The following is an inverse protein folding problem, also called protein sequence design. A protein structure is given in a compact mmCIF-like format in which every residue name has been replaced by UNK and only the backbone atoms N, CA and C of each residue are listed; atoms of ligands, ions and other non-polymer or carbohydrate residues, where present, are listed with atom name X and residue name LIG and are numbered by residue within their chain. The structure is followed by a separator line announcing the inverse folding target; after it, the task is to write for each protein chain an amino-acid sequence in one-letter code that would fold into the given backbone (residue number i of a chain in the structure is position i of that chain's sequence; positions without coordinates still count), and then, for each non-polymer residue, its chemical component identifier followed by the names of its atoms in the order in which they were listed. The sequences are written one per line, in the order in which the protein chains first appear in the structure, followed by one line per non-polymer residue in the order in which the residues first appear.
data_IF_411160128071
#
_entry.id   IF_411160128071
#
_cell.length_a   1.000
_cell.length_b   1.000
_cell.length_c   1.000
_cell.angle_alpha   90.00
_cell.angle_beta   90.00
_cell.angle_gamma   90.00
#
_symmetry.space_group_name_H-M   'P 1'
#
loop_
_entity.id
_entity.type
_entity.pdbx_description
1 polymer ?
#
# COMPACT_ATOMS: atom_id res chain seq x y z
N UNK A 1 43.53 -21.75 79.20
CA UNK A 1 43.65 -19.94 78.78
C UNK A 1 44.52 -20.42 77.16
N UNK A 2 43.74 -20.25 76.47
CA UNK A 2 42.87 -19.39 75.62
C UNK A 2 44.39 -19.05 74.62
N UNK A 3 44.52 -19.89 73.14
CA UNK A 3 43.56 -19.48 72.22
C UNK A 3 44.08 -19.97 70.77
N UNK A 4 42.71 -20.40 70.86
CA UNK A 4 42.49 -21.74 69.10
C UNK A 4 41.48 -20.72 68.67
N UNK A 5 41.94 -19.78 67.61
CA UNK A 5 41.20 -19.38 66.68
C UNK A 5 41.34 -19.49 65.21
N UNK A 6 40.64 -20.67 64.54
CA UNK A 6 40.13 -20.61 63.25
C UNK A 6 39.43 -19.78 62.85
N UNK A 7 39.36 -19.06 62.00
CA UNK A 7 38.37 -18.87 61.69
C UNK A 7 37.42 -19.35 60.49
N UNK A 8 35.98 -20.18 60.75
CA UNK A 8 35.34 -20.88 59.87
C UNK A 8 34.99 -19.92 58.71
N UNK A 9 35.20 -20.01 57.79
CA UNK A 9 35.46 -19.36 56.19
C UNK A 9 34.06 -19.42 56.12
N UNK A 10 32.93 -18.46 56.32
CA UNK A 10 31.30 -18.55 56.12
C UNK A 10 31.61 -18.30 54.01
N UNK A 11 31.17 -19.85 53.49
CA UNK A 11 30.57 -19.60 52.45
C UNK A 11 29.46 -18.80 52.06
N UNK A 12 29.36 -17.83 51.51
CA UNK A 12 28.52 -17.00 50.71
C UNK A 12 28.30 -17.65 50.06
N UNK A 13 26.82 -17.79 49.86
CA UNK A 13 26.18 -18.24 49.04
C UNK A 13 26.07 -16.99 47.42
N UNK A 14 26.24 -17.46 46.31
CA UNK A 14 25.92 -16.34 45.05
C UNK A 14 24.21 -16.22 45.30
N UNK A 15 24.17 -14.51 45.86
CA UNK A 15 23.08 -14.15 45.65
C UNK A 15 22.74 -14.03 44.12
N UNK A 16 21.21 -14.60 43.68
CA UNK A 16 21.07 -14.79 42.43
C UNK A 16 20.91 -13.45 42.00
N UNK A 17 21.75 -12.89 40.76
CA UNK A 17 21.61 -11.32 40.55
C UNK A 17 20.17 -11.61 40.00
N UNK A 18 19.19 -10.48 40.58
CA UNK A 18 18.25 -10.13 39.68
C UNK A 18 18.35 -9.47 38.94
N UNK A 19 18.36 -10.07 37.48
CA UNK A 19 18.36 -9.30 36.12
C UNK A 19 17.19 -8.12 36.35
N UNK A 20 18.11 -6.98 36.73
CA UNK A 20 17.02 -5.43 36.65
C UNK A 20 17.24 -5.58 35.36
N UNK A 21 16.22 -5.87 34.44
CA UNK A 21 15.90 -5.81 33.05
C UNK A 21 16.08 -3.84 32.93
N UNK A 22 16.77 -2.88 33.21
CA UNK A 22 16.40 -1.48 33.19
C UNK A 22 15.57 -0.82 32.03
N UNK A 23 14.55 -0.17 32.32
CA UNK A 23 14.13 0.29 30.95
C UNK A 23 14.93 1.48 30.33
N UNK A 24 14.83 1.29 29.42
CA UNK A 24 15.33 2.06 28.28
C UNK A 24 15.04 3.92 28.76
N UNK A 25 16.19 4.36 28.42
CA UNK A 25 16.37 5.63 28.63
C UNK A 25 15.59 6.80 27.66
N UNK A 26 15.42 6.09 26.60
CA UNK A 26 14.93 7.21 25.43
C UNK A 26 13.88 6.08 24.92
N UNK A 27 12.56 6.83 24.20
CA UNK A 27 11.93 5.83 22.97
C UNK A 27 12.24 5.60 22.24
N UNK A 28 12.34 4.39 21.28
CA UNK A 28 12.82 4.07 20.44
C UNK A 28 12.24 4.90 19.52
N UNK A 29 12.91 5.40 18.41
CA UNK A 29 12.48 6.02 16.88
C UNK A 29 11.57 5.38 16.19
N UNK A 30 10.50 5.30 16.19
CA UNK A 30 9.30 4.12 15.42
C UNK A 30 9.36 4.32 13.89
N UNK A 31 9.52 3.98 12.76
CA UNK A 31 9.28 4.41 11.79
C UNK A 31 7.96 4.28 10.82
N UNK A 32 7.16 3.31 11.62
CA UNK A 32 5.48 2.99 11.35
C UNK A 32 4.89 3.23 12.37
N UNK A 33 3.61 4.20 12.04
CA UNK A 33 2.70 4.43 12.51
C UNK A 33 1.46 3.27 11.54
N UNK A 34 0.74 2.56 12.67
CA UNK A 34 -0.71 2.28 12.16
C UNK A 34 -1.45 2.70 11.78
N UNK A 35 -1.91 2.79 10.26
CA UNK A 35 -3.07 3.85 9.55
C UNK A 35 -4.55 2.80 9.26
N UNK A 36 -4.46 1.66 9.79
CA UNK A 36 -6.12 0.97 9.17
C UNK A 36 -5.45 -0.08 8.02
N UNK A 37 -4.43 0.13 7.42
CA UNK A 37 -3.92 -0.62 6.18
C UNK A 37 -2.59 -1.36 6.09
N UNK A 38 -2.08 -1.27 7.07
CA UNK A 38 -0.85 -1.70 7.12
C UNK A 38 -0.62 -2.82 8.84
N UNK A 39 -1.83 -2.75 9.04
CA UNK A 39 -1.66 -3.61 10.65
C UNK A 39 -0.76 -4.53 10.49
N UNK A 40 -0.42 -5.75 9.77
CA UNK A 40 0.37 -7.02 9.97
C UNK A 40 1.61 -6.73 10.14
N UNK A 41 1.74 -5.72 8.97
CA UNK A 41 3.32 -5.35 9.24
C UNK A 41 3.42 -4.09 9.91
N UNK A 42 2.89 -3.26 10.42
CA UNK A 42 3.03 -2.82 11.88
C UNK A 42 3.11 -3.66 13.01
N UNK A 43 2.16 -5.14 13.21
CA UNK A 43 2.50 -5.64 14.20
C UNK A 43 3.75 -6.95 14.12
N UNK A 44 4.09 -6.96 12.73
CA UNK A 44 5.40 -7.35 12.53
C UNK A 44 6.37 -6.38 13.66
N UNK A 45 6.81 -5.34 12.94
CA UNK A 45 7.88 -4.31 13.63
C UNK A 45 7.34 -4.25 15.00
N UNK A 46 6.26 -4.03 15.54
CA UNK A 46 5.61 -3.87 17.12
C UNK A 46 6.05 -5.27 17.54
N UNK A 47 5.98 -5.94 17.31
CA UNK A 47 6.21 -7.40 18.00
C UNK A 47 7.79 -7.80 18.60
N UNK A 48 8.65 -7.09 17.25
CA UNK A 48 9.84 -7.01 17.51
C UNK A 48 10.40 -5.96 18.43
N UNK A 49 9.98 -4.75 18.73
CA UNK A 49 10.38 -3.85 19.27
C UNK A 49 9.85 -4.35 20.83
N UNK A 50 8.65 -4.47 21.29
CA UNK A 50 8.89 -5.40 22.33
C UNK A 50 9.17 -6.44 22.96
N UNK A 51 9.57 -7.51 21.87
CA UNK A 51 10.55 -8.21 22.04
C UNK A 51 12.20 -7.84 22.66
N UNK A 52 12.42 -6.49 21.78
CA UNK A 52 14.24 -6.12 22.21
C UNK A 52 14.22 -5.64 23.64
N UNK A 53 13.02 -5.28 24.13
CA UNK A 53 12.70 -4.59 25.28
C UNK A 53 12.69 -4.94 26.58
N UNK A 54 11.86 -6.35 26.18
CA UNK A 54 11.45 -7.52 27.27
C UNK A 54 10.05 -7.45 27.27
N UNK A 55 9.10 -6.28 26.80
CA UNK A 55 7.82 -6.05 26.93
C UNK A 55 6.70 -7.33 26.28
N UNK A 56 7.48 -7.70 25.30
CA UNK A 56 6.60 -8.76 24.14
C UNK A 56 5.34 -9.69 25.74
N UNK A 57 5.92 -10.16 26.63
CA UNK A 57 5.00 -10.93 27.18
C UNK A 57 4.02 -10.36 28.12
N UNK A 58 4.20 -8.98 27.88
CA UNK A 58 3.07 -7.99 28.63
C UNK A 58 2.13 -7.79 28.15
N UNK A 59 2.28 -7.48 26.55
CA UNK A 59 1.26 -7.60 25.79
C UNK A 59 0.48 -8.62 25.17
N UNK A 60 0.95 -10.22 25.41
CA UNK A 60 0.41 -11.03 25.01
C UNK A 60 -0.10 -11.90 26.80
N UNK A 61 0.09 -11.15 27.51
CA UNK A 61 -0.63 -11.46 29.14
C UNK A 61 0.02 -12.58 29.75
N UNK A 62 1.06 -13.27 29.05
CA UNK A 62 2.15 -14.24 29.79
C UNK A 62 2.59 -13.72 31.12
N UNK A 63 2.44 -12.46 31.64
CA UNK A 63 2.89 -12.22 32.56
C UNK A 63 2.04 -12.33 34.00
N UNK A 64 1.64 -13.12 34.24
CA UNK A 64 0.87 -12.79 35.71
C UNK A 64 0.86 -11.53 37.01
N UNK A 65 -0.34 -11.19 36.98
CA UNK A 65 -0.10 -9.89 37.40
C UNK A 65 -0.36 -9.83 38.81
N UNK A 66 0.85 -9.81 39.47
CA UNK A 66 1.01 -9.16 41.18
C UNK A 66 0.09 -8.97 41.78
N UNK A 67 -0.03 -9.32 43.32
CA UNK A 67 -1.80 -8.77 44.46
C UNK A 67 -0.66 -7.08 44.01
N UNK A 68 -1.49 -6.42 44.29
CA UNK A 68 -1.39 -4.75 44.80
C UNK A 68 -0.76 -4.93 46.06
N UNK A 69 -1.15 -5.27 47.34
CA UNK A 69 -0.93 -5.58 48.39
C UNK A 69 0.07 -6.87 48.75
N UNK A 70 1.03 -7.05 49.69
CA UNK A 70 1.60 -7.76 50.83
C UNK A 70 1.39 -7.56 51.98
N UNK A 71 0.94 -8.60 52.91
CA UNK A 71 1.12 -8.78 54.49
C UNK A 71 2.10 -9.12 54.85
N UNK A 72 2.87 -8.13 55.54
CA UNK A 72 4.12 -8.53 56.02
C UNK A 72 4.28 -9.22 57.34
N UNK A 73 5.43 -9.72 57.80
CA UNK A 73 5.66 -10.66 59.13
C UNK A 73 4.50 -10.03 60.40
N UNK A 74 4.33 -8.80 60.42
CA UNK A 74 3.77 -8.15 61.83
C UNK A 74 2.12 -8.09 61.61
N UNK A 75 1.92 -8.49 59.80
CA UNK A 75 0.48 -8.16 59.75
C UNK A 75 0.09 -6.69 59.53
N UNK A 76 1.00 -6.21 59.31
CA UNK A 76 0.91 -5.09 58.60
C UNK A 76 0.51 -5.34 56.66
N UNK A 77 -0.35 -4.22 56.09
CA UNK A 77 -0.77 -4.17 54.69
C UNK A 77 0.00 -3.31 54.15
N UNK A 78 1.24 -3.99 53.22
CA UNK A 78 2.04 -2.98 52.63
C UNK A 78 1.74 -3.24 51.16
N UNK A 79 1.90 -1.81 50.37
CA UNK A 79 2.25 -2.17 48.95
C UNK A 79 3.06 -3.08 48.15
N UNK A 80 3.11 -3.76 47.43
CA UNK A 80 4.10 -4.80 46.56
C UNK A 80 4.70 -3.62 45.47
N UNK A 81 6.02 -3.93 46.00
CA UNK A 81 7.01 -3.61 44.89
C UNK A 81 7.09 -4.32 43.48
N UNK A 82 6.54 -5.30 43.44
CA UNK A 82 6.60 -6.95 42.31
C UNK A 82 5.20 -5.85 41.37
N UNK A 83 4.17 -5.72 42.20
CA UNK A 83 2.61 -4.89 41.45
C UNK A 83 3.61 -3.52 40.80
N UNK A 84 4.49 -3.27 41.59
CA UNK A 84 4.59 -1.24 41.01
C UNK A 84 5.52 -1.43 39.25
N UNK A 85 6.56 -2.95 40.05
CA UNK A 85 7.65 -3.22 38.72
C UNK A 85 6.86 -3.66 37.49
N UNK A 86 5.74 -4.24 37.47
CA UNK A 86 4.95 -4.96 36.90
C UNK A 86 3.94 -3.64 35.78
N UNK A 87 3.35 -2.75 36.84
CA UNK A 87 2.60 -1.94 36.06
C UNK A 87 3.96 -0.84 35.83
N UNK A 88 4.87 -0.70 35.84
CA UNK A 88 5.76 0.06 35.77
C UNK A 88 6.22 -0.38 34.00
N UNK A 89 6.42 -1.92 33.88
CA UNK A 89 6.39 -2.54 32.62
C UNK A 89 5.66 -2.42 31.63
N UNK A 90 4.29 -2.67 32.05
CA UNK A 90 2.99 -2.64 31.32
C UNK A 90 2.63 -1.00 30.82
N UNK A 91 2.33 -0.46 31.16
CA UNK A 91 2.27 1.15 31.58
C UNK A 91 3.57 1.78 30.26
N UNK A 92 4.98 1.30 30.43
CA UNK A 92 5.63 1.65 28.96
C UNK A 92 5.34 0.71 27.88
N UNK A 93 4.97 -0.31 27.79
CA UNK A 93 4.68 -1.25 26.87
C UNK A 93 3.45 -0.57 26.41
N UNK A 94 2.40 0.04 26.91
CA UNK A 94 1.08 0.97 26.03
C UNK A 94 1.56 2.08 25.73
N UNK A 95 1.79 2.89 26.57
CA UNK A 95 3.05 4.19 26.11
C UNK A 95 3.76 3.91 24.64
N UNK A 96 4.44 2.90 24.39
CA UNK A 96 4.86 2.40 22.74
C UNK A 96 3.84 2.05 22.21
N UNK A 97 2.63 1.00 22.04
CA UNK A 97 2.08 1.43 21.69
C UNK A 97 1.13 2.55 21.28
N UNK A 98 0.78 3.50 22.13
CA UNK A 98 -0.24 4.65 21.77
C UNK A 98 1.03 5.45 20.72
N UNK A 99 2.11 5.53 21.14
CA UNK A 99 2.87 6.31 20.41
C UNK A 99 3.18 5.99 18.87
N UNK A 100 2.89 4.61 18.35
CA UNK A 100 3.23 4.30 17.13
C UNK A 100 1.60 3.92 16.22
N UNK A 101 0.67 4.58 16.65
CA UNK A 101 -0.55 4.64 16.16
C UNK A 101 -1.19 6.03 15.74
N UNK A 102 -2.00 6.22 14.83
CA UNK A 102 -2.43 7.36 14.40
C UNK A 102 -3.35 7.95 15.24
N UNK A 103 -3.91 9.11 15.37
CA UNK A 103 -4.43 9.51 16.34
C UNK A 103 -5.85 9.26 16.64
N UNK A 104 -6.36 8.90 15.54
CA UNK A 104 -7.57 8.51 15.08
C UNK A 104 -7.67 6.68 15.86
N UNK A 105 -6.69 6.16 15.67
CA UNK A 105 -6.53 5.03 16.35
C UNK A 105 -6.42 4.90 17.81
N UNK A 106 -5.31 6.17 18.35
CA UNK A 106 -5.25 6.12 19.80
C UNK A 106 -6.06 6.45 20.86
N UNK A 107 -7.15 7.30 19.58
CA UNK A 107 -8.48 8.06 20.47
C UNK A 107 -9.48 6.52 21.16
N UNK A 108 -9.26 5.35 20.36
CA UNK A 108 -10.32 4.62 20.36
C UNK A 108 -9.35 3.34 21.45
N UNK A 109 -8.23 3.26 21.94
CA UNK A 109 -7.15 2.97 22.89
C UNK A 109 -7.32 3.69 24.23
N UNK A 110 -7.56 4.66 24.42
CA UNK A 110 -7.70 5.47 25.00
C UNK A 110 -8.40 4.92 26.70
N UNK A 111 -9.66 3.98 25.77
CA UNK A 111 -10.17 3.44 27.38
C UNK A 111 -9.73 2.13 27.70
N UNK A 112 -8.43 1.50 26.99
CA UNK A 112 -7.27 0.86 27.73
C UNK A 112 -6.70 0.65 28.66
N UNK A 113 -6.37 -0.13 29.97
CA UNK A 113 -5.94 -0.03 31.31
C UNK A 113 -5.23 -0.51 31.62
N UNK A 114 -4.51 -1.64 30.68
CA UNK A 114 -3.21 -2.59 30.49
C UNK A 114 -2.45 -2.15 28.90
N UNK A 115 -1.52 -2.74 28.76
CA UNK A 115 -0.86 -2.71 27.23
C UNK A 115 -1.41 -4.36 26.65
N UNK A 116 -1.52 -5.08 27.25
CA UNK A 116 -2.59 -6.19 26.56
C UNK A 116 -4.03 -6.02 26.31
N UNK A 117 -4.98 -5.06 26.89
CA UNK A 117 -5.94 -5.02 26.52
C UNK A 117 -5.45 -3.90 25.24
N UNK A 118 -5.09 -3.32 25.09
CA UNK A 118 -4.93 -2.11 23.66
C UNK A 118 -4.09 -3.09 22.83
N UNK A 119 -3.20 -4.28 22.75
CA UNK A 119 -2.65 -4.86 21.85
C UNK A 119 -3.90 -5.92 21.15
N UNK A 120 -4.91 -6.83 22.15
CA UNK A 120 -5.85 -7.53 21.69
C UNK A 120 -7.13 -6.72 21.24
N UNK A 121 -7.22 -5.33 21.70
CA UNK A 121 -7.99 -4.31 21.17
C UNK A 121 -7.76 -4.09 19.71
N UNK A 122 -6.79 -3.82 19.19
CA UNK A 122 -6.20 -3.60 17.80
C UNK A 122 -6.12 -4.64 17.08
N UNK A 123 -5.97 -6.23 18.19
CA UNK A 123 -6.12 -7.32 17.04
C UNK A 123 -7.22 -7.77 16.49
N UNK A 124 -8.53 -7.32 17.29
CA UNK A 124 -9.99 -7.48 16.79
C UNK A 124 -10.22 -6.59 16.13
N UNK A 125 -10.04 -5.21 16.21
CA UNK A 125 -10.54 -3.88 15.11
C UNK A 125 -10.03 -4.40 13.85
N UNK A 126 -8.27 -4.93 13.82
CA UNK A 126 -7.86 -5.23 12.26
C UNK A 126 -7.62 -6.57 11.54
N UNK A 127 -7.28 -7.57 12.72
CA UNK A 127 -7.89 -8.72 11.75
C UNK A 127 -8.92 -9.30 10.80
N UNK A 128 -9.72 -8.57 11.39
CA UNK A 128 -11.33 -8.81 10.31
C UNK A 128 -11.43 -8.02 9.03
N UNK A 129 -11.20 -6.64 9.09
CA UNK A 129 -10.64 -5.63 8.51
C UNK A 129 -9.55 -6.21 7.50
N UNK A 130 -8.55 -6.66 7.88
CA UNK A 130 -7.32 -7.39 7.05
C UNK A 130 -7.44 -8.62 6.22
N UNK A 131 -8.85 -9.06 6.49
CA UNK A 131 -9.41 -10.04 5.77
C UNK A 131 -10.23 -9.62 5.03
N UNK A 132 -11.23 -8.72 5.34
CA UNK A 132 -11.87 -7.99 3.91
C UNK A 132 -10.55 -7.36 2.90
N UNK A 133 -9.86 -6.46 3.48
CA UNK A 133 -9.09 -5.62 2.65
C UNK A 133 -8.35 -6.64 1.39
N UNK A 134 -8.31 -8.12 1.73
CA UNK A 134 -7.32 -9.14 1.19
C UNK A 134 -8.41 -9.75 -0.20
N UNK A 135 -9.74 -9.82 0.00
CA UNK A 135 -10.37 -9.85 -0.87
C UNK A 135 -10.92 -9.34 -1.95
N UNK A 136 -10.76 -7.96 -1.51
CA UNK A 136 -10.65 -6.27 -2.08
C UNK A 136 -9.41 -6.87 -2.72
N UNK A 137 -7.96 -6.28 -2.52
CA UNK A 137 -7.56 -6.49 -3.17
C UNK A 137 -7.12 -7.77 -4.11
N UNK A 138 -7.11 -8.95 -3.89
CA UNK A 138 -7.85 -10.08 -4.77
C UNK A 138 -8.66 -9.47 -6.00
N UNK A 139 -9.80 -9.07 -5.64
CA UNK A 139 -10.34 -8.40 -7.29
C UNK A 139 -9.65 -7.66 -7.97
N UNK A 140 -9.46 -6.13 -7.13
CA UNK A 140 -8.45 -5.41 -7.79
C UNK A 140 -7.16 -5.60 -8.77
N UNK A 141 -6.37 -6.73 -8.07
CA UNK A 141 -5.18 -7.14 -8.65
C UNK A 141 -5.98 -8.18 -9.72
N UNK A 142 -7.06 -9.17 -9.76
CA UNK A 142 -7.67 -9.57 -11.03
C UNK A 142 -8.11 -8.57 -12.45
N UNK A 143 -8.64 -7.64 -12.01
CA UNK A 143 -9.28 -6.53 -12.77
C UNK A 143 -8.38 -5.36 -13.31
N UNK A 144 -6.64 -5.69 -12.53
CA UNK A 144 -5.52 -4.56 -13.72
C UNK A 144 -5.34 -4.81 -14.33
N UNK A 145 -5.61 -3.82 -15.64
CA UNK A 145 -5.65 -3.42 -16.82
C UNK A 145 -5.04 -2.50 -17.11
N UNK A 146 -3.64 -2.43 -18.37
CA UNK A 146 -3.42 -1.64 -18.89
C UNK A 146 -4.68 -0.34 -18.96
N UNK A 147 -5.47 -0.66 -20.49
CA UNK A 147 -6.33 0.07 -20.93
C UNK A 147 -5.40 1.33 -21.59
N UNK A 148 -6.04 2.49 -21.35
CA UNK A 148 -5.56 3.40 -21.99
C UNK A 148 -4.46 4.48 -21.15
N UNK A 149 -3.84 3.87 -20.45
CA UNK A 149 -2.87 4.49 -19.68
C UNK A 149 -1.71 4.52 -20.01
N UNK A 150 -0.45 5.03 -19.75
CA UNK A 150 0.85 4.50 -20.43
C UNK A 150 1.31 3.30 -19.72
N UNK A 151 2.06 2.46 -20.05
CA UNK A 151 3.06 1.34 -19.75
C UNK A 151 3.52 1.50 -18.08
N UNK A 152 4.08 3.12 -18.10
CA UNK A 152 4.72 2.92 -16.53
C UNK A 152 3.92 3.39 -15.29
N UNK A 153 2.91 4.20 -15.99
CA UNK A 153 1.57 4.20 -15.02
C UNK A 153 0.78 2.70 -14.52
N UNK A 154 0.55 1.87 -15.98
CA UNK A 154 0.21 0.79 -15.19
C UNK A 154 1.32 -0.52 -14.48
N UNK A 155 2.18 -0.29 -14.77
CA UNK A 155 3.30 -0.81 -14.20
C UNK A 155 3.57 -0.19 -12.20
N UNK A 156 3.26 1.23 -12.66
CA UNK A 156 3.29 1.78 -10.99
C UNK A 156 2.36 1.40 -10.19
N UNK A 157 1.32 1.32 -10.77
CA UNK A 157 -0.05 0.91 -10.14
C UNK A 157 -0.17 -0.62 -9.46
N UNK A 158 0.61 -1.51 -10.03
CA UNK A 158 0.60 -2.91 -10.24
C UNK A 158 1.93 -3.14 -8.91
N UNK A 159 3.01 -1.78 -8.96
CA UNK A 159 3.81 -1.98 -8.07
C UNK A 159 3.32 -1.96 -6.73
N UNK A 160 1.81 -0.39 -6.61
CA UNK A 160 1.30 -0.26 -4.99
C UNK A 160 0.23 -1.73 -4.83
N UNK A 161 -0.15 -2.32 -5.96
CA UNK A 161 -1.04 -3.75 -5.66
C UNK A 161 -0.08 -4.33 -4.43
N UNK A 162 1.30 -4.75 -5.37
CA UNK A 162 2.24 -6.01 -4.21
C UNK A 162 2.84 -5.14 -3.09
N UNK A 163 2.96 -3.50 -2.62
CA UNK A 163 2.92 -3.24 -1.57
C UNK A 163 2.26 -3.49 -0.59
N UNK A 164 0.90 -3.12 -0.99
CA UNK A 164 -0.35 -3.39 -0.17
C UNK A 164 -0.75 -4.65 0.09
N UNK A 165 -0.56 -5.85 -0.86
CA UNK A 165 -0.20 -7.51 -0.59
C UNK A 165 0.59 -7.41 0.44
N UNK A 166 1.85 -6.79 0.45
CA UNK A 166 3.27 -7.29 1.53
C UNK A 166 2.71 -6.72 2.57
N UNK A 167 1.76 -5.36 3.08
CA UNK A 167 1.29 -4.78 4.37
C UNK A 167 0.42 -5.81 4.96
N UNK A 168 -0.33 -6.45 3.97
CA UNK A 168 -1.27 -7.53 4.81
C UNK A 168 -0.51 -8.82 5.20
N UNK A 169 0.86 -9.05 4.40
CA UNK A 169 1.75 -10.49 5.10
C UNK A 169 1.20 -11.72 3.89
N UNK A 170 0.65 -11.05 2.52
CA UNK A 170 0.80 -11.87 1.58
C UNK A 170 1.57 -11.11 0.38
N UNK A 171 2.88 -11.23 0.59
CA UNK A 171 3.81 -10.67 -0.62
C UNK A 171 3.59 -11.62 -2.31
N UNK A 172 3.23 -11.09 -2.86
CA UNK A 172 3.58 -11.75 -4.40
C UNK A 172 4.59 -11.59 -4.71
N UNK A 173 5.46 -13.10 -5.25
CA UNK A 173 6.15 -13.52 -6.08
C UNK A 173 6.78 -12.49 -7.30
N UNK A 174 7.68 -12.52 -7.68
CA UNK A 174 8.09 -12.41 -8.98
C UNK A 174 7.65 -12.49 -9.94
N UNK A 175 6.97 -14.06 -10.55
CA UNK A 175 6.49 -14.59 -11.53
C UNK A 175 5.17 -14.18 -11.23
N UNK A 176 3.77 -14.02 -10.11
CA UNK A 176 2.78 -13.81 -9.93
C UNK A 176 2.77 -12.42 -10.50
N UNK A 177 3.99 -11.67 -10.32
CA UNK A 177 3.93 -9.83 -10.24
C UNK A 177 3.87 -9.98 -11.68
N UNK A 178 5.13 -10.32 -12.61
CA UNK A 178 5.14 -10.52 -14.08
C UNK A 178 3.83 -10.84 -14.93
N UNK A 179 3.54 -12.18 -14.57
CA UNK A 179 2.24 -12.51 -15.26
C UNK A 179 1.09 -11.63 -15.13
N UNK A 180 0.88 -11.03 -14.20
CA UNK A 180 -0.02 -9.98 -13.66
C UNK A 180 0.13 -8.87 -15.13
N UNK A 181 1.43 -8.47 -14.52
CA UNK A 181 1.37 -7.17 -15.97
C UNK A 181 1.39 -7.66 -17.43
N UNK A 182 2.03 -8.89 -18.11
CA UNK A 182 1.59 -8.84 -19.22
C UNK A 182 0.63 -10.10 -19.56
N UNK A 183 -0.61 -10.30 -18.63
CA UNK A 183 -1.64 -10.22 -18.89
C UNK A 183 -2.93 -9.43 -18.82
N UNK A 184 -2.37 -8.37 -17.85
CA UNK A 184 -3.09 -7.29 -17.99
C UNK A 184 -3.04 -6.62 -19.22
N UNK A 185 -1.91 -6.74 -20.40
CA UNK A 185 -2.13 -5.75 -21.44
C UNK A 185 -3.06 -5.91 -22.38
N UNK A 186 -3.43 -5.18 -23.26
CA UNK A 186 -4.58 -5.19 -24.17
C UNK A 186 -3.97 -6.12 -25.31
N UNK A 187 -4.95 -6.40 -26.22
CA UNK A 187 -4.75 -6.84 -28.08
C UNK A 187 -3.25 -6.67 -28.31
N UNK A 188 -3.56 -5.80 -28.95
CA UNK A 188 -2.45 -5.08 -28.81
C UNK A 188 -0.71 -5.22 -28.48
N UNK A 189 -0.69 -5.88 -27.57
CA UNK A 189 0.57 -6.54 -26.77
C UNK A 189 0.53 -7.86 -27.01
N UNK A 190 -0.44 -8.74 -27.34
CA UNK A 190 -0.52 -9.90 -28.01
C UNK A 190 0.86 -10.36 -28.48
N UNK A 191 1.16 -9.87 -29.93
CA UNK A 191 2.62 -10.65 -30.48
C UNK A 191 4.04 -10.48 -29.74
N UNK A 192 3.86 -9.62 -28.69
CA UNK A 192 4.86 -9.73 -27.78
C UNK A 192 4.99 -10.41 -26.58
N UNK A 193 3.82 -10.60 -26.31
CA UNK A 193 3.35 -11.45 -25.03
C UNK A 193 3.44 -13.36 -25.03
N UNK A 194 3.13 -13.45 -26.43
CA UNK A 194 3.43 -14.61 -27.46
C UNK A 194 5.01 -15.11 -27.59
N UNK A 195 5.64 -14.15 -27.93
CA UNK A 195 7.11 -14.05 -28.65
C UNK A 195 7.71 -14.39 -27.23
N UNK A 196 7.49 -14.27 -26.44
CA UNK A 196 8.05 -14.14 -24.97
C UNK A 196 7.87 -14.43 -23.41
N UNK A 197 6.61 -14.79 -23.00
CA UNK A 197 5.70 -15.21 -22.62
C UNK A 197 6.85 -15.55 -21.35
N UNK A 198 7.78 -16.74 -21.96
CA UNK A 198 8.63 -17.96 -20.58
C UNK A 198 9.67 -17.38 -20.40
N UNK A 199 10.30 -15.96 -20.90
CA UNK A 199 11.58 -15.29 -20.54
C UNK A 199 10.61 -13.84 -19.50
N UNK A 200 9.50 -13.33 -19.76
CA UNK A 200 9.01 -12.23 -19.23
C UNK A 200 8.69 -12.73 -18.00
N UNK A 201 7.97 -14.32 -17.90
CA UNK A 201 7.58 -14.90 -16.37
C UNK A 201 8.96 -14.54 -15.08
N UNK A 202 10.32 -15.29 -16.28
CA UNK A 202 11.51 -15.57 -15.86
C UNK A 202 12.47 -14.50 -15.07
N UNK A 203 12.41 -13.46 -15.69
CA UNK A 203 13.25 -11.48 -15.77
C UNK A 203 13.08 -11.32 -14.13
N UNK A 204 13.33 -10.03 -14.06
CA UNK A 204 13.12 -9.63 -12.78
C UNK A 204 12.05 -8.45 -13.28
N UNK A 205 11.14 -7.55 -12.51
CA UNK A 205 10.09 -6.86 -12.52
C UNK A 205 10.53 -5.28 -13.15
N UNK A 206 11.97 -5.76 -13.01
CA UNK A 206 12.71 -3.96 -13.48
C UNK A 206 13.14 -4.40 -14.86
N UNK A 207 13.42 -5.31 -15.06
CA UNK A 207 13.78 -5.48 -17.19
C UNK A 207 12.40 -5.63 -17.45
N UNK A 208 11.20 -6.59 -16.79
CA UNK A 208 10.30 -6.46 -17.56
C UNK A 208 9.84 -4.97 -17.88
N UNK A 209 9.75 -3.98 -16.66
CA UNK A 209 9.40 -3.00 -17.03
C UNK A 209 10.01 -2.17 -17.97
N UNK A 210 11.54 -2.16 -18.17
CA UNK A 210 12.38 -2.25 -19.18
C UNK A 210 12.12 -1.99 -20.66
N UNK A 211 11.64 -3.21 -20.28
CA UNK A 211 11.09 -4.01 -21.36
C UNK A 211 9.74 -3.41 -22.50
N UNK A 212 8.88 -3.52 -21.61
CA UNK A 212 7.49 -2.77 -21.99
C UNK A 212 7.44 -1.80 -22.23
N UNK A 213 8.44 -0.63 -21.94
CA UNK A 213 8.07 0.61 -21.64
C UNK A 213 8.98 0.97 -23.02
N UNK A 214 10.29 0.46 -22.87
CA UNK A 214 10.40 0.79 -24.20
C UNK A 214 10.52 0.29 -25.00
N UNK A 215 9.03 -0.83 -25.63
CA UNK A 215 8.19 -1.29 -26.45
C UNK A 215 7.41 0.07 -26.89
N UNK A 216 6.55 0.80 -25.57
CA UNK A 216 5.71 1.50 -26.20
C UNK A 216 5.98 2.72 -26.97
N UNK A 217 7.47 3.15 -26.79
CA UNK A 217 8.02 4.35 -27.17
C UNK A 217 8.13 3.85 -28.70
N UNK A 218 8.99 2.96 -28.90
CA UNK A 218 8.77 2.13 -30.20
C UNK A 218 7.67 2.33 -30.97
N UNK A 219 6.40 1.60 -30.59
CA UNK A 219 5.53 1.65 -30.77
C UNK A 219 4.65 3.29 -31.14
N UNK A 220 4.93 4.52 -30.34
CA UNK A 220 4.61 5.75 -30.53
C UNK A 220 5.35 6.25 -31.54
N UNK A 221 6.64 5.91 -31.67
CA UNK A 221 7.43 6.28 -32.78
C UNK A 221 6.98 6.18 -33.96
N UNK A 222 6.57 4.75 -34.58
CA UNK A 222 6.17 4.40 -35.50
C UNK A 222 4.80 4.60 -35.59
N UNK A 223 4.28 4.50 -34.81
CA UNK A 223 2.42 5.59 -35.23
C UNK A 223 2.98 7.01 -35.91
N UNK A 224 3.63 7.68 -35.25
CA UNK A 224 3.69 9.03 -35.84
C UNK A 224 4.43 9.08 -36.96
N UNK A 225 5.38 8.30 -37.27
CA UNK A 225 5.80 8.01 -38.27
C UNK A 225 4.87 7.92 -39.72
N UNK A 226 3.87 6.78 -39.38
CA UNK A 226 3.01 6.42 -40.20
C UNK A 226 1.79 7.75 -40.32
N UNK A 227 1.67 8.00 -39.44
CA UNK A 227 0.60 9.06 -39.58
C UNK A 227 1.03 10.50 -40.87
N UNK A 228 2.19 10.58 -40.22
CA UNK A 228 3.03 11.92 -41.33
C UNK A 228 3.30 11.47 -42.86
N UNK A 229 3.47 9.64 -43.16
CA UNK A 229 3.78 9.38 -44.71
C UNK A 229 2.02 9.22 -45.06
N UNK A 230 0.94 9.41 -44.50
CA UNK A 230 -0.23 9.23 -45.15
C UNK A 230 -0.49 10.38 -45.25
N UNK A 231 -0.36 11.64 -44.74
CA UNK A 231 -0.90 12.86 -45.33
C UNK A 231 0.11 13.13 -46.55
N UNK A 232 1.21 13.01 -46.21
CA UNK A 232 2.28 13.37 -47.24
C UNK A 232 1.37 12.83 -48.70
N UNK A 233 0.98 11.48 -48.84
CA UNK A 233 0.53 10.97 -50.11
C UNK A 233 -1.03 11.28 -50.47
N UNK A 234 -2.07 12.16 -49.54
CA UNK A 234 -2.91 12.70 -49.89
C UNK A 234 -3.12 14.51 -50.61
N UNK A 235 -2.03 14.73 -50.77
CA UNK A 235 -2.13 16.27 -52.03
C UNK A 235 -2.62 16.20 -52.62
N UNK A 236 -3.76 17.15 -53.12
CA UNK A 236 -4.77 17.00 -53.84
C UNK A 236 -4.06 17.42 -55.31
N UNK A 237 -4.18 16.70 -56.59
CA UNK A 237 -3.13 17.01 -57.55
C UNK A 237 -4.42 17.77 -58.28
N UNK A 238 -4.28 18.80 -57.81
CA UNK A 238 -5.26 20.12 -58.52
C UNK A 238 -4.28 21.26 -58.92
N UNK A 239 -2.86 21.04 -59.40
CA UNK A 239 -2.34 21.88 -59.73
C UNK A 239 -1.70 22.04 -61.21
N UNK A 240 -2.35 21.12 -61.68
CA UNK A 240 -1.32 20.83 -62.93
C UNK A 240 -1.92 21.15 -64.67
N UNK A 241 -3.33 21.74 -64.82
CA UNK A 241 -3.92 22.62 -65.60
C UNK A 241 -3.82 23.66 -65.35
N UNK A 242 -3.66 24.24 -66.19
CA UNK A 242 -3.11 25.94 -66.02
C UNK A 242 -4.65 26.53 -66.23
N UNK A 243 -5.08 27.79 -65.96
CA UNK A 243 -6.42 28.63 -65.96
C UNK A 243 -6.60 28.50 -67.34
N UNK A 244 -7.79 28.63 -67.70
CA UNK A 244 -8.61 28.72 -68.70
C UNK A 244 -8.60 30.28 -69.07
N UNK A 245 -8.54 30.94 -70.18
CA UNK A 245 -8.43 32.31 -70.51
C UNK A 245 -9.74 32.77 -70.40
N UNK A 246 -9.29 33.84 -70.05
CA UNK A 246 -10.64 34.86 -69.81
C UNK A 246 -11.66 34.85 -71.14
N UNK A 247 -12.58 34.80 -71.42
CA UNK A 247 -13.96 35.25 -72.30
C UNK A 247 -14.40 36.58 -71.75
N UNK A 248 -14.13 37.46 -72.77
CA UNK A 248 -14.95 38.46 -72.84
C UNK A 248 -17.06 38.38 -72.93
N UNK A 249 -17.49 38.17 -71.89
CA UNK A 249 -18.70 38.35 -71.98
C UNK A 249 -19.40 40.28 -72.56
N UNK A 250 -19.69 40.00 -73.53
CA UNK A 250 -20.77 41.47 -74.02
C UNK A 250 -21.83 41.06 -73.31
N UNK A 251 -22.53 42.79 -73.17
CA UNK A 251 -24.18 42.89 -72.18
C UNK A 251 -24.83 42.28 -73.46
N UNK A 252 -26.04 41.47 -73.09
CA UNK A 252 -27.73 42.38 -73.13
C UNK A 252 -28.47 41.13 -72.53
N UNK A 253 -29.67 41.04 -71.74
CA UNK A 253 -30.17 42.41 -71.43
C UNK A 253 -31.70 41.54 -71.42
N UNK A 254 -32.25 41.94 -70.23
CA UNK A 254 -33.86 41.94 -70.02
C UNK A 254 -34.63 40.89 -69.18
N UNK A 255 -34.89 40.86 -68.16
CA UNK A 255 -36.36 40.39 -67.83
C UNK A 255 -36.50 39.74 -67.13
N UNK A 256 -37.15 39.69 -65.78
CA UNK A 256 -38.31 39.21 -65.18
C UNK A 256 -38.59 37.93 -64.08
N UNK A 257 -38.93 38.46 -62.89
CA UNK A 257 -40.13 37.96 -61.77
C UNK A 257 -39.95 36.35 -61.36
N UNK A 258 -40.14 36.79 -60.19
CA UNK A 258 -41.25 36.24 -58.99
C UNK A 258 -40.97 35.08 -58.87
N UNK A 259 -40.68 34.28 -57.39
CA UNK A 259 -41.10 33.07 -56.94
C UNK A 259 -40.91 33.06 -55.49
N UNK A 260 -41.64 33.80 -54.62
CA UNK A 260 -41.94 33.30 -52.91
C UNK A 260 -42.28 31.69 -52.92
N UNK A 261 -41.43 31.03 -52.49
CA UNK A 261 -42.20 30.15 -51.45
C UNK A 261 -41.68 29.56 -50.09
N UNK A 262 -42.09 29.67 -48.79
CA UNK A 262 -41.90 29.36 -47.41
C UNK A 262 -42.24 27.93 -47.18
N UNK A 263 -41.47 26.99 -46.88
CA UNK A 263 -41.62 25.88 -46.52
C UNK A 263 -41.08 25.34 -44.95
N UNK A 264 -42.03 25.61 -44.15
CA UNK A 264 -41.63 25.53 -42.47
C UNK A 264 -42.38 23.67 -42.48
N UNK A 265 -41.55 22.69 -42.11
CA UNK A 265 -42.22 21.52 -41.19
C UNK A 265 -42.06 21.37 -39.74
N UNK A 266 -42.73 20.91 -39.23
CA UNK A 266 -42.74 21.12 -37.29
C UNK A 266 -42.42 19.52 -37.11
N UNK A 267 -42.20 19.35 -36.12
CA UNK A 267 -42.55 17.68 -35.52
C UNK A 267 -41.70 16.61 -35.40
N UNK A 268 -40.99 15.20 -34.70
CA UNK A 268 -41.80 15.11 -33.29
C UNK A 268 -41.01 14.78 -32.45
N UNK A 269 -41.68 14.78 -31.31
CA UNK A 269 -41.35 14.16 -30.10
C UNK A 269 -41.18 12.74 -29.63
N UNK A 270 -40.71 12.00 -29.21
CA UNK A 270 -40.74 10.91 -29.46
C UNK A 270 -39.93 10.01 -27.99
N UNK A 271 -40.80 9.85 -26.75
CA UNK A 271 -39.98 9.48 -25.69
C UNK A 271 -40.65 7.93 -25.62
N UNK A 272 -39.94 6.96 -24.91
CA UNK A 272 -40.09 5.80 -24.13
C UNK A 272 -39.30 4.74 -23.76
N UNK A 273 -40.04 5.12 -22.33
CA UNK A 273 -39.23 3.63 -21.66
C UNK A 273 -37.46 3.86 -21.09
#
# INVERSE_FOLDING_TARGET
MADNSSPSTLTVLPSSSSNSTTLPSSFPTIPVKLNGRNYLYWKGVMTHLLTTNGLLNYVEGKVTVPSKTKTAADGTIMLNSDFLNWQSRDNFALTCIMLVVTEEIGVTLLSAKTSHEAWTSLATAFLTQTAAQENLLDQQWRDLKKGDQSMAKFIGAGKEHVLRYSQIGKPKSVAEINRRIYTGLGPDWEPIVLAQSERMIAMSTKELQSLLVGHEERRLYAAVQNAASVTASSAPLSGILGAPPIEVNYVDGRHNQSGRNKGKIKGGKGNGK
#
